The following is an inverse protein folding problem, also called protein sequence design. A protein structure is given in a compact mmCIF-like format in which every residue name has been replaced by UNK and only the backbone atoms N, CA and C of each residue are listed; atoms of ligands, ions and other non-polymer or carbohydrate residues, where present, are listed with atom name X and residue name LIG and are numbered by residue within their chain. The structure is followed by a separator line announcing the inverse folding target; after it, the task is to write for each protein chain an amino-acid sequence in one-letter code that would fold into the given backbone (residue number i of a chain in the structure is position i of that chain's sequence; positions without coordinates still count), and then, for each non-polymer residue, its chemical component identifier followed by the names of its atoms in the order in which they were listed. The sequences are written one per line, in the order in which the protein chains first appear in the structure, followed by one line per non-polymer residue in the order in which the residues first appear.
data_IF_470040943119
#
_entry.id   IF_470040943119
#
_cell.length_a   1.000
_cell.length_b   1.000
_cell.length_c   1.000
_cell.angle_alpha   90.00
_cell.angle_beta   90.00
_cell.angle_gamma   90.00
#
_symmetry.space_group_name_H-M   'P 1'
#
loop_
_entity.id
_entity.type
_entity.pdbx_description
1 polymer ?
#
# COMPACT_ATOMS: atom_id res chain seq x y z
N UNK A 1 1.92 19.94 -23.00
CA UNK A 1 2.51 20.37 -21.85
C UNK A 1 1.04 19.78 -21.20
N UNK A 2 1.24 18.79 -19.89
CA UNK A 2 0.51 17.71 -19.24
C UNK A 2 0.34 18.57 -18.37
N UNK A 3 -0.61 18.64 -17.72
CA UNK A 3 -1.07 19.50 -16.47
C UNK A 3 -1.34 18.42 -15.39
N UNK A 4 0.09 18.49 -14.50
CA UNK A 4 -0.13 17.36 -13.60
C UNK A 4 -0.91 17.97 -12.53
N UNK A 5 -2.11 16.76 -12.62
CA UNK A 5 -2.97 17.19 -11.41
C UNK A 5 -2.25 17.47 -9.81
N UNK A 6 -2.60 18.73 -9.73
CA UNK A 6 -2.14 19.34 -7.85
C UNK A 6 -2.91 18.48 -6.93
N UNK A 7 -2.00 17.87 -6.06
CA UNK A 7 -2.79 16.57 -5.12
C UNK A 7 -3.83 17.95 -4.37
N UNK A 8 -4.38 17.08 -4.12
CA UNK A 8 -5.00 18.32 -2.82
C UNK A 8 -4.66 18.32 -1.83
N UNK A 9 -4.43 19.66 -1.30
CA UNK A 9 -3.55 19.46 0.42
C UNK A 9 -4.62 18.97 1.16
N UNK A 10 -3.84 18.07 1.69
CA UNK A 10 -4.31 17.29 3.61
C UNK A 10 -5.08 17.67 4.14
N UNK A 11 -6.05 17.59 4.23
CA UNK A 11 -6.82 18.03 5.39
C UNK A 11 -6.78 18.02 6.40
N UNK A 12 -6.38 19.15 7.37
CA UNK A 12 -5.72 19.05 8.54
C UNK A 12 -6.74 18.52 9.56
N UNK A 13 -7.99 18.31 9.31
CA UNK A 13 -9.13 18.05 10.00
C UNK A 13 -9.74 16.34 10.08
N UNK A 14 -8.71 15.85 9.80
CA UNK A 14 -9.52 14.47 9.00
C UNK A 14 -9.49 13.52 10.87
N UNK A 15 -10.80 13.65 11.35
CA UNK A 15 -11.21 12.77 12.30
C UNK A 15 -10.48 11.26 11.48
N UNK A 16 -10.22 11.09 12.51
CA UNK A 16 -9.25 9.07 12.29
C UNK A 16 -10.13 8.33 12.65
N UNK A 17 -10.37 7.63 11.11
CA UNK A 17 -11.95 6.95 11.38
C UNK A 17 -11.34 5.88 12.29
N UNK A 18 -12.58 5.54 13.02
CA UNK A 18 -12.31 4.15 14.45
C UNK A 18 -12.32 3.29 13.26
N UNK A 19 -11.13 2.86 13.23
CA UNK A 19 -10.38 1.59 12.83
C UNK A 19 -10.87 0.29 13.15
N UNK A 20 -11.97 -0.60 12.70
CA UNK A 20 -12.41 -1.53 13.30
C UNK A 20 -10.99 -2.74 12.94
N UNK A 21 -10.62 -2.95 13.88
CA UNK A 21 -9.21 -3.75 13.57
C UNK A 21 -10.42 -4.85 14.05
N UNK A 22 -10.49 -6.42 12.89
CA UNK A 22 -10.81 -7.28 12.96
C UNK A 22 -9.51 -7.84 13.38
N UNK A 23 -9.37 -8.06 15.06
CA UNK A 23 -8.62 -8.60 15.77
C UNK A 23 -7.68 -9.88 14.85
N UNK A 24 -8.30 -10.77 14.48
CA UNK A 24 -8.13 -11.91 14.00
C UNK A 24 -8.55 -12.19 12.48
N UNK A 25 -8.56 -11.45 11.42
CA UNK A 25 -8.75 -11.89 10.12
C UNK A 25 -7.69 -12.47 9.25
N UNK A 26 -7.76 -13.81 9.29
CA UNK A 26 -6.55 -14.77 8.74
C UNK A 26 -6.18 -14.13 7.55
N UNK A 27 -7.28 -13.67 6.71
CA UNK A 27 -6.78 -13.31 5.35
C UNK A 27 -6.82 -11.67 5.07
N UNK A 28 -6.54 -10.78 6.49
CA UNK A 28 -6.47 -9.40 6.49
C UNK A 28 -4.48 -9.51 6.34
N UNK A 29 -4.53 -8.53 4.41
CA UNK A 29 -3.40 -8.24 4.56
C UNK A 29 -2.66 -7.01 5.38
N UNK A 30 -3.12 -6.35 6.28
CA UNK A 30 -2.72 -5.46 7.60
C UNK A 30 -2.12 -6.49 8.06
N UNK A 31 -2.77 -7.37 8.76
CA UNK A 31 -2.11 -8.37 9.56
C UNK A 31 -0.84 -8.90 9.22
N UNK A 32 -0.89 -9.52 8.06
CA UNK A 32 -0.31 -10.24 7.41
C UNK A 32 1.53 -9.36 7.45
N UNK A 33 1.52 -7.90 6.45
CA UNK A 33 2.19 -7.40 6.53
C UNK A 33 3.10 -7.14 8.00
N UNK A 34 1.71 -6.37 8.60
CA UNK A 34 2.63 -6.00 10.45
C UNK A 34 3.58 -7.23 10.68
N UNK A 35 2.76 -8.73 10.96
CA UNK A 35 3.72 -9.49 11.01
C UNK A 35 5.07 -10.22 10.55
N UNK A 36 4.96 -9.44 9.34
CA UNK A 36 6.19 -10.00 8.61
C UNK A 36 7.12 -8.77 8.77
N UNK A 37 6.95 -7.70 8.98
CA UNK A 37 7.42 -6.45 9.66
C UNK A 37 8.01 -6.55 10.61
N UNK A 38 7.28 -7.06 12.17
CA UNK A 38 7.92 -7.06 13.21
C UNK A 38 8.80 -8.88 13.24
N UNK A 39 8.32 -9.83 12.21
CA UNK A 39 9.37 -11.07 12.13
C UNK A 39 10.82 -10.59 11.63
N UNK A 40 10.77 -9.28 10.52
CA UNK A 40 12.23 -8.67 10.25
C UNK A 40 12.39 -7.81 10.84
N UNK A 41 12.27 -7.15 12.08
CA UNK A 41 12.56 -6.07 13.48
C UNK A 41 12.50 -4.82 12.49
N UNK A 42 11.12 -4.73 11.52
CA UNK A 42 10.66 -3.16 10.66
C UNK A 42 9.69 -2.93 11.02
N UNK A 43 9.37 -1.63 10.60
CA UNK A 43 7.94 -1.67 10.97
C UNK A 43 6.94 -1.68 9.43
N UNK A 44 5.54 -2.06 9.23
CA UNK A 44 4.97 -2.09 8.26
C UNK A 44 5.08 -0.88 7.00
N UNK A 45 5.59 0.67 7.68
CA UNK A 45 5.71 1.67 6.73
C UNK A 45 6.95 1.26 6.00
N UNK A 46 7.95 1.18 6.93
CA UNK A 46 8.96 1.02 5.95
C UNK A 46 9.34 -0.73 4.98
N UNK A 47 9.06 -1.52 5.68
CA UNK A 47 8.46 -3.10 4.63
C UNK A 47 7.79 -2.02 3.69
N UNK A 48 6.92 -1.88 3.37
CA UNK A 48 5.95 -1.20 2.48
C UNK A 48 6.94 -0.69 1.40
N UNK A 49 7.26 0.49 1.82
CA UNK A 49 8.07 1.57 1.20
C UNK A 49 9.27 0.22 0.35
N UNK A 50 9.86 -0.38 1.18
CA UNK A 50 10.85 -1.18 0.45
C UNK A 50 10.07 -2.07 -0.10
N UNK A 51 9.47 -2.74 -0.23
CA UNK A 51 8.18 -3.39 -1.28
C UNK A 51 8.33 -3.09 -2.66
N UNK A 52 7.32 -1.49 -2.41
CA UNK A 52 7.36 -0.63 -3.54
C UNK A 52 8.72 -0.49 -4.48
N UNK A 53 9.82 0.17 -3.47
CA UNK A 53 11.15 0.87 -4.70
C UNK A 53 11.07 -0.40 -5.23
N UNK A 54 11.25 -2.28 -4.80
CA UNK A 54 11.91 -2.93 -5.71
C UNK A 54 11.20 -3.16 -6.10
N UNK A 55 9.75 -3.57 -6.56
CA UNK A 55 8.23 -3.27 -7.53
C UNK A 55 8.82 -2.19 -8.38
N UNK A 56 8.90 -1.35 -8.04
CA UNK A 56 9.28 -0.05 -9.34
C UNK A 56 10.96 -0.33 -9.93
N UNK A 57 11.77 -0.74 -9.20
CA UNK A 57 13.24 -0.93 -9.78
C UNK A 57 12.88 -2.17 -10.63
N UNK A 58 11.97 -3.31 -10.55
CA UNK A 58 11.76 -4.30 -10.94
C UNK A 58 11.01 -4.16 -12.69
N UNK A 59 10.82 -2.79 -12.94
CA UNK A 59 9.93 -2.02 -14.05
C UNK A 59 8.72 -2.97 -13.86
N UNK A 60 7.81 -1.69 -13.03
CA UNK A 60 6.53 -1.30 -12.85
C UNK A 60 5.69 -1.44 -13.96
N UNK A 61 4.82 -2.24 -14.44
CA UNK A 61 3.94 -2.23 -15.78
C UNK A 61 3.58 -0.50 -15.54
N UNK A 62 3.40 -0.01 -16.79
CA UNK A 62 3.23 1.32 -16.66
C UNK A 62 1.24 1.60 -16.72
N UNK A 63 0.34 0.14 -16.93
CA UNK A 63 -0.53 -0.23 -17.18
C UNK A 63 -0.65 -1.88 -16.30
N UNK A 64 -1.98 -1.37 -15.34
CA UNK A 64 -2.20 -2.48 -14.41
C UNK A 64 -3.68 -3.39 -15.35
N UNK A 65 -3.44 -4.21 -16.24
CA UNK A 65 -4.59 -4.80 -16.95
C UNK A 65 -4.98 -6.05 -16.20
N UNK A 66 -6.27 -6.07 -16.53
CA UNK A 66 -6.90 -7.10 -15.54
C UNK A 66 -6.52 -8.49 -16.03
N UNK A 67 -6.50 -9.65 -15.76
CA UNK A 67 -6.34 -10.39 -15.80
C UNK A 67 -6.94 -11.47 -17.00
N UNK A 68 -8.50 -10.97 -17.60
CA UNK A 68 -9.29 -11.61 -18.10
C UNK A 68 -9.07 -10.86 -19.55
N UNK A 69 -8.33 -10.18 -19.66
CA UNK A 69 -7.81 -9.18 -20.91
C UNK A 69 -6.69 -10.05 -21.48
N UNK A 70 -5.96 -10.78 -20.86
CA UNK A 70 -4.37 -10.90 -21.03
C UNK A 70 -4.74 -12.24 -21.64
N UNK A 71 -5.51 -13.02 -23.03
CA UNK A 71 -5.11 -13.59 -24.54
C UNK A 71 -6.35 -14.74 -23.47
#
# INVERSE_FOLDING_TARGET
MLDIPTLPPRKSDLEDKVKRFYMFAPTSVVLALQKEAAMRGTDSWNLGGIVIAQWLAAGCPDQIVPLNEIG
#
